data_IF_677760200067
#
_entry.id   IF_677760200067
#
_cell.length_a   1.000
_cell.length_b   1.000
_cell.length_c   1.000
_cell.angle_alpha   90.00
_cell.angle_beta   90.00
_cell.angle_gamma   90.00
#
_symmetry.space_group_name_H-M   'P 1'
#
loop_
_entity.id
_entity.type
_entity.pdbx_description
1 polymer ?
#
# COMPACT_ATOMS: atom_id res chain seq x y z
N UNK A 1 24.20 -8.50 -2.01
CA UNK A 1 22.88 -7.84 -0.49
C UNK A 1 22.38 -9.96 0.30
N UNK A 2 22.78 -10.87 -0.85
CA UNK A 2 22.74 -12.22 -0.15
C UNK A 2 23.44 -12.31 0.95
N UNK A 3 24.79 -12.14 0.66
CA UNK A 3 25.68 -12.20 1.46
C UNK A 3 25.80 -11.24 2.65
N UNK A 4 25.66 -10.05 2.77
CA UNK A 4 25.63 -8.84 3.39
C UNK A 4 24.07 -9.46 4.39
N UNK A 5 22.78 -10.09 4.16
CA UNK A 5 22.08 -11.12 4.07
C UNK A 5 22.35 -11.29 5.43
N UNK A 6 23.11 -12.70 4.58
CA UNK A 6 23.03 -13.53 5.55
C UNK A 6 24.48 -13.29 6.55
N UNK A 7 25.29 -12.35 6.62
CA UNK A 7 26.03 -11.73 7.88
C UNK A 7 24.98 -11.24 8.97
N UNK A 8 24.15 -10.37 8.01
CA UNK A 8 23.15 -9.67 9.59
C UNK A 8 22.53 -10.86 10.09
N UNK A 9 21.75 -11.66 9.40
CA UNK A 9 21.16 -13.11 10.13
C UNK A 9 22.23 -13.43 11.41
N UNK A 10 23.02 -13.53 11.11
CA UNK A 10 24.01 -14.46 11.91
C UNK A 10 24.19 -13.47 13.21
N UNK A 11 24.69 -11.96 13.02
CA UNK A 11 25.11 -10.88 13.88
C UNK A 11 23.94 -10.62 14.88
N UNK A 12 22.70 -10.80 14.07
CA UNK A 12 21.60 -11.14 14.97
C UNK A 12 21.13 -12.30 15.50
N UNK A 13 21.32 -13.15 15.27
CA UNK A 13 20.69 -14.54 15.90
C UNK A 13 20.12 -14.87 15.33
N UNK A 14 19.51 -14.74 14.02
CA UNK A 14 18.17 -15.42 13.72
C UNK A 14 18.26 -16.40 12.20
N UNK A 15 17.65 -17.10 12.62
CA UNK A 15 17.56 -18.08 11.72
C UNK A 15 17.12 -18.56 10.42
N UNK A 16 17.61 -17.75 9.44
CA UNK A 16 17.15 -17.50 7.89
C UNK A 16 16.43 -19.00 7.72
N UNK A 17 16.18 -19.79 8.09
CA UNK A 17 15.23 -20.73 7.34
C UNK A 17 13.78 -20.16 8.07
N UNK A 18 13.46 -19.21 8.86
CA UNK A 18 12.72 -18.30 9.77
C UNK A 18 12.40 -17.49 8.50
N UNK A 19 11.22 -17.58 7.45
CA UNK A 19 10.74 -16.44 6.84
C UNK A 19 9.59 -15.49 7.29
N UNK A 20 10.00 -15.14 8.07
CA UNK A 20 9.17 -14.40 9.25
C UNK A 20 9.43 -12.42 8.99
N UNK A 21 8.98 -11.77 9.81
CA UNK A 21 8.77 -10.15 9.42
C UNK A 21 10.44 -9.57 9.20
N UNK A 22 11.07 -10.46 10.42
CA UNK A 22 12.62 -10.10 10.42
C UNK A 22 13.02 -10.52 9.44
N UNK A 23 13.08 -11.62 8.59
CA UNK A 23 13.64 -11.57 7.72
C UNK A 23 13.40 -11.20 6.02
N UNK A 24 12.22 -10.74 6.06
CA UNK A 24 11.55 -9.29 5.26
C UNK A 24 12.16 -8.61 4.78
N UNK A 25 12.32 -8.20 6.43
CA UNK A 25 12.57 -6.61 6.99
C UNK A 25 14.51 -6.03 6.58
N UNK A 26 15.21 -6.83 6.63
CA UNK A 26 16.94 -7.22 6.72
C UNK A 26 16.94 -6.68 5.38
N UNK A 27 16.23 -7.75 4.21
CA UNK A 27 16.33 -7.06 2.62
C UNK A 27 15.89 -6.18 2.17
N UNK A 28 14.69 -5.46 2.60
CA UNK A 28 14.55 -5.06 2.79
C UNK A 28 15.07 -3.03 2.84
N UNK A 29 15.74 -3.54 3.98
CA UNK A 29 16.86 -2.46 4.73
C UNK A 29 18.76 -2.67 3.66
N UNK A 30 18.60 -3.47 3.69
CA UNK A 30 19.89 -3.77 2.72
C UNK A 30 19.93 -3.38 1.29
N UNK A 31 18.58 -3.62 0.71
CA UNK A 31 18.64 -2.61 -0.51
C UNK A 31 18.50 -0.94 -0.07
N UNK A 32 17.65 -0.76 0.39
CA UNK A 32 17.81 0.77 0.47
C UNK A 32 19.21 1.40 1.01
N UNK A 33 20.15 0.68 1.37
CA UNK A 33 21.76 0.78 2.02
C UNK A 33 22.58 1.25 0.79
N UNK A 34 22.41 0.11 -0.24
CA UNK A 34 22.73 -0.18 -1.21
C UNK A 34 22.55 1.24 -2.08
N UNK A 35 21.33 1.06 -2.42
CA UNK A 35 20.97 2.70 -3.02
C UNK A 35 21.24 4.00 -2.46
N UNK A 36 20.95 4.12 -1.58
CA UNK A 36 21.95 5.52 -0.90
C UNK A 36 23.19 5.69 -1.09
N UNK A 37 24.08 4.62 -0.69
CA UNK A 37 25.44 4.80 -0.93
C UNK A 37 25.60 4.64 -2.46
N UNK A 38 25.29 4.03 -3.38
CA UNK A 38 25.18 4.07 -4.66
C UNK A 38 24.91 5.61 -5.10
N UNK A 39 23.91 6.22 -4.32
CA UNK A 39 24.11 7.65 -4.91
C UNK A 39 24.91 8.83 -4.35
N UNK A 40 24.88 8.41 -3.29
CA UNK A 40 26.19 9.39 -2.51
C UNK A 40 27.40 9.33 -3.80
N UNK A 41 27.75 7.89 -3.87
CA UNK A 41 28.94 7.43 -5.12
C UNK A 41 28.64 8.51 -6.47
N UNK A 42 27.48 8.24 -7.07
CA UNK A 42 27.28 9.12 -8.39
C UNK A 42 27.01 10.50 -8.13
N UNK A 43 26.32 11.22 -6.78
CA UNK A 43 25.99 12.71 -6.82
C UNK A 43 24.66 12.61 -7.15
N UNK A 44 24.42 11.30 -7.16
CA UNK A 44 22.61 11.09 -7.38
C UNK A 44 21.24 11.47 -6.03
N UNK A 45 20.22 11.08 -7.03
CA UNK A 45 19.20 10.96 -6.07
C UNK A 45 18.54 9.62 -5.94
N UNK A 46 18.14 9.10 -4.56
CA UNK A 46 16.88 7.99 -4.73
C UNK A 46 15.56 8.44 -4.77
N UNK A 47 14.87 8.20 -5.95
CA UNK A 47 13.82 8.27 -6.18
C UNK A 47 13.10 6.81 -5.50
N UNK A 48 11.73 7.33 -5.12
CA UNK A 48 11.00 5.88 -4.17
C UNK A 48 9.87 5.93 -4.90
N UNK A 49 9.26 4.19 -4.76
CA UNK A 49 8.25 3.81 -5.87
C UNK A 49 6.72 3.79 -4.47
N UNK A 50 6.93 4.27 -3.06
CA UNK A 50 6.35 3.74 -2.50
C UNK A 50 4.78 5.05 -2.82
N UNK A 51 3.59 4.42 -3.11
CA UNK A 51 2.43 4.90 -3.66
C UNK A 51 1.74 5.64 -2.05
N UNK A 52 0.28 6.17 -2.69
CA UNK A 52 -0.55 6.79 -1.49
C UNK A 52 -0.98 5.62 -0.76
N UNK A 53 -1.90 4.71 -1.03
CA UNK A 53 -2.36 3.17 -0.51
C UNK A 53 -1.34 2.91 0.63
N UNK A 54 -0.07 2.44 -0.33
CA UNK A 54 1.05 1.83 0.55
C UNK A 54 1.22 2.79 2.12
N UNK A 55 1.25 4.36 1.91
CA UNK A 55 1.73 5.19 2.97
C UNK A 55 0.29 5.50 3.92
N UNK A 56 -0.66 4.95 3.11
CA UNK A 56 -2.13 5.31 4.12
C UNK A 56 -2.21 3.64 5.18
N UNK A 57 -1.63 2.42 4.12
CA UNK A 57 -1.83 1.27 5.14
C UNK A 57 -0.24 0.84 6.30
N UNK A 58 0.60 1.87 5.71
CA UNK A 58 1.90 1.78 6.54
C UNK A 58 2.89 0.26 5.76
N UNK A 59 2.40 0.16 4.85
CA UNK A 59 2.87 -1.05 4.08
C UNK A 59 3.93 -0.88 3.02
N UNK A 60 4.89 -0.98 4.60
CA UNK A 60 6.21 -0.83 3.85
C UNK A 60 7.47 -1.48 5.15
N UNK A 61 8.62 -1.50 4.45
CA UNK A 61 9.75 -1.77 5.96
C UNK A 61 9.92 -0.29 6.48
N UNK A 62 9.44 0.18 7.25
CA UNK A 62 10.44 1.08 8.16
C UNK A 62 12.42 1.43 7.98
N UNK A 63 12.52 2.12 7.44
CA UNK A 63 14.07 2.88 6.97
C UNK A 63 14.38 1.41 6.11
N UNK A 64 13.28 1.03 5.47
CA UNK A 64 13.66 0.45 4.11
C UNK A 64 13.06 0.71 3.25
N UNK A 65 12.60 -0.30 2.21
CA UNK A 65 11.92 0.52 1.13
C UNK A 65 10.90 1.65 1.05
N UNK A 66 10.42 2.25 2.14
CA UNK A 66 10.09 3.89 1.98
C UNK A 66 10.89 5.00 2.18
N UNK A 67 11.99 4.34 2.29
CA UNK A 67 12.95 5.73 2.39
C UNK A 67 13.36 6.05 1.07
N UNK A 68 13.90 7.01 0.47
CA UNK A 68 13.69 7.98 -0.37
C UNK A 68 14.15 9.43 -0.27
N UNK A 69 14.91 10.28 -0.89
CA UNK A 69 15.07 11.14 -1.24
C UNK A 69 13.55 12.12 -1.56
N UNK A 70 13.19 11.52 -2.46
CA UNK A 70 12.17 12.22 -3.18
C UNK A 70 10.93 10.92 -4.00
N UNK A 71 9.33 10.87 -3.18
CA UNK A 71 9.07 9.96 -3.62
C UNK A 71 7.66 10.59 -4.33
N UNK A 72 7.95 9.92 -6.12
CA UNK A 72 7.04 10.61 -6.77
C UNK A 72 5.52 10.06 -6.97
N UNK A 73 5.51 8.72 -6.14
CA UNK A 73 3.23 8.72 -6.13
C UNK A 73 3.11 8.84 -4.86
N UNK A 74 3.66 9.22 -3.94
CA UNK A 74 3.30 9.36 -2.53
C UNK A 74 1.88 10.05 -2.32
N UNK A 75 1.16 10.77 -3.60
CA UNK A 75 0.07 11.13 -3.43
C UNK A 75 -1.03 10.37 -4.58
N UNK A 76 -0.40 9.56 -5.11
CA UNK A 76 -1.29 8.65 -6.38
C UNK A 76 -1.52 7.03 -5.84
N UNK A 77 -3.15 6.94 -5.29
CA UNK A 77 -3.14 5.56 -4.81
C UNK A 77 -2.72 4.64 -5.81
N UNK A 78 -2.71 2.99 -5.28
CA UNK A 78 -2.48 1.97 -6.27
C UNK A 78 -3.48 1.89 -7.21
N UNK A 79 -4.76 1.90 -7.57
CA UNK A 79 -5.80 1.68 -8.16
C UNK A 79 -5.27 2.85 -9.23
N UNK A 80 -5.21 4.25 -9.51
CA UNK A 80 -4.76 5.11 -10.07
C UNK A 80 -3.14 4.70 -10.77
N UNK A 81 -1.91 4.23 -10.22
CA UNK A 81 -1.35 4.03 -10.89
C UNK A 81 -1.33 3.00 -12.28
N UNK A 82 -2.52 1.77 -12.20
CA UNK A 82 -2.62 1.06 -12.95
C UNK A 82 -3.19 2.28 -13.82
N UNK A 83 -4.53 2.87 -13.50
CA UNK A 83 -5.16 3.85 -14.99
C UNK A 83 -4.31 4.40 -15.57
N UNK A 84 -2.79 5.03 -15.12
CA UNK A 84 -1.89 6.15 -15.62
C UNK A 84 -1.44 4.91 -16.45
N UNK A 85 -0.61 3.81 -16.01
CA UNK A 85 0.17 3.02 -17.14
C UNK A 85 -0.88 2.77 -18.30
N UNK A 86 -2.35 1.98 -18.11
CA UNK A 86 -2.79 1.73 -19.25
C UNK A 86 -3.44 3.18 -20.02
N UNK A 87 -3.50 3.98 -19.66
CA UNK A 87 -3.27 5.22 -20.46
C UNK A 87 -2.17 5.45 -21.28
N UNK A 88 -0.87 5.50 -20.87
CA UNK A 88 -0.17 5.78 -20.90
C UNK A 88 0.04 4.81 -22.30
N UNK A 89 0.08 3.47 -22.15
CA UNK A 89 0.23 2.23 -22.61
C UNK A 89 -0.67 2.66 -24.33
N UNK A 90 -2.02 3.18 -24.11
CA UNK A 90 -2.70 3.54 -25.25
C UNK A 90 -1.94 4.53 -26.64
N UNK A 91 -0.99 5.69 -25.74
CA UNK A 91 -0.38 6.60 -27.03
C UNK A 91 0.95 6.53 -26.96
N UNK A 92 1.47 5.04 -26.22
CA UNK A 92 2.81 4.56 -26.57
C UNK A 92 2.89 3.20 -27.37
N UNK A 93 2.71 3.08 -27.96
CA UNK A 93 2.58 1.57 -28.80
C UNK A 93 3.81 0.56 -28.47
N UNK A 94 4.87 1.49 -28.70
CA UNK A 94 6.14 0.56 -28.84
C UNK A 94 6.63 0.08 -27.36
N UNK A 95 5.80 0.74 -26.22
CA UNK A 95 5.88 0.10 -24.96
C UNK A 95 4.55 -0.42 -24.23
N UNK A 96 3.73 -0.68 -25.16
CA UNK A 96 1.82 -0.76 -24.87
C UNK A 96 2.43 -2.66 -24.18
N UNK A 97 2.78 -3.52 -24.95
CA UNK A 97 3.12 -4.97 -24.38
C UNK A 97 3.67 -4.68 -22.63
N UNK A 98 4.92 -4.31 -22.51
CA UNK A 98 5.40 -4.37 -21.46
C UNK A 98 4.89 -3.49 -20.39
N UNK A 99 4.51 -2.51 -20.38
CA UNK A 99 3.19 -1.88 -19.84
C UNK A 99 1.93 -2.04 -19.37
N UNK A 100 1.26 -3.00 -20.02
CA UNK A 100 -0.08 -4.06 -19.64
C UNK A 100 0.56 -5.06 -18.75
N UNK A 101 1.95 -6.00 -19.80
CA UNK A 101 2.56 -7.08 -18.68
C UNK A 101 2.94 -6.70 -17.16
N UNK A 102 3.21 -5.02 -16.55
CA UNK A 102 3.38 -4.87 -15.65
C UNK A 102 2.00 -4.94 -14.32
N UNK A 103 1.40 -4.23 -15.69
CA UNK A 103 -0.19 -4.07 -15.27
C UNK A 103 -0.96 -5.10 -14.80
N UNK A 104 -0.33 -6.54 -15.36
CA UNK A 104 -0.91 -7.61 -15.15
C UNK A 104 -0.11 -8.72 -13.97
N UNK A 105 0.55 -8.31 -13.88
CA UNK A 105 1.40 -8.54 -12.68
C UNK A 105 1.11 -8.36 -11.20
N UNK A 106 1.17 -9.55 -10.46
CA UNK A 106 0.45 -9.52 -8.96
C UNK A 106 1.61 -8.36 -8.43
N UNK A 107 0.87 -7.94 -7.86
CA UNK A 107 0.99 -6.74 -6.82
C UNK A 107 1.98 -7.92 -5.36
N UNK A 108 2.97 -8.27 -5.25
CA UNK A 108 4.00 -8.79 -4.10
C UNK A 108 5.31 -7.66 -3.87
N UNK A 109 5.63 -7.75 -2.36
CA UNK A 109 7.01 -6.83 -1.83
C UNK A 109 7.93 -8.13 -2.51
N UNK A 110 7.75 -9.31 -3.24
CA UNK A 110 9.10 -10.02 -3.67
C UNK A 110 10.20 -9.90 -2.28
N UNK A 111 9.83 -10.32 -1.14
CA UNK A 111 11.16 -10.40 -0.46
C UNK A 111 11.02 -11.97 0.26
N UNK A 112 9.90 -12.76 0.25
CA UNK A 112 9.92 -14.00 0.49
C UNK A 112 10.48 -14.79 -0.91
N UNK A 113 10.99 -15.81 -1.10
CA UNK A 113 11.61 -17.03 -2.26
C UNK A 113 10.62 -17.46 -2.78
N UNK A 114 10.00 -17.34 -4.46
CA UNK A 114 9.42 -17.92 -4.80
C UNK A 114 9.02 -19.71 -4.72
N UNK A 115 7.58 -20.03 -4.76
CA UNK A 115 7.11 -21.37 -4.71
C UNK A 115 8.20 -22.20 -5.76
N UNK A 116 8.13 -23.34 -5.38
CA UNK A 116 9.32 -24.03 -6.24
C UNK A 116 8.41 -24.60 -8.15
N UNK A 117 7.38 -23.52 -8.48
CA UNK A 117 6.96 -23.53 -9.50
C UNK A 117 7.35 -22.21 -10.01
N UNK A 118 8.25 -21.35 -9.63
CA UNK A 118 8.54 -20.10 -9.79
C UNK A 118 7.30 -19.07 -9.46
N UNK A 119 5.98 -19.27 -8.87
CA UNK A 119 4.46 -18.70 -8.37
C UNK A 119 5.18 -17.78 -7.34
N UNK A 120 4.98 -16.59 -7.54
CA UNK A 120 4.52 -15.40 -5.94
C UNK A 120 4.42 -15.95 -5.37
N UNK A 121 5.14 -16.14 -3.77
CA UNK A 121 4.33 -17.10 -2.81
C UNK A 121 3.85 -15.97 -1.87
N UNK A 122 3.89 -14.73 -1.88
CA UNK A 122 2.75 -13.71 -1.45
C UNK A 122 2.06 -12.57 -1.86
N UNK A 123 0.78 -12.75 -2.30
CA UNK A 123 0.73 -11.64 -2.75
C UNK A 123 -0.04 -10.37 -1.74
N UNK A 124 0.16 -8.99 -1.68
CA UNK A 124 0.58 -8.69 -1.38
C UNK A 124 -1.78 -8.29 -0.43
N UNK A 125 -2.53 -8.28 -1.57
CA UNK A 125 -3.66 -8.22 -1.08
C UNK A 125 -4.38 -9.85 -0.22
N UNK A 126 -3.52 -10.63 -0.33
CA UNK A 126 -4.39 -11.74 1.12
C UNK A 126 -3.94 -11.27 2.21
N UNK A 127 -3.06 -10.53 2.25
CA UNK A 127 -2.48 -10.03 3.68
C UNK A 127 -3.23 -8.50 3.91
N UNK A 128 -3.54 -7.59 3.54
CA UNK A 128 -4.02 -6.53 3.42
C UNK A 128 -5.31 -6.06 3.05
N UNK A 129 -5.80 -6.97 2.06
CA UNK A 129 -7.21 -6.82 1.44
C UNK A 129 -6.78 -5.96 0.17
N UNK A 130 -8.26 -5.82 -0.19
CA UNK A 130 -8.27 -4.84 -1.63
C UNK A 130 -7.97 -3.66 -1.75
N UNK A 131 -7.02 -2.88 -2.37
CA UNK A 131 -6.69 -1.73 -2.49
C UNK A 131 -7.77 -0.83 -3.39
N UNK A 132 -8.78 -1.05 -3.87
CA UNK A 132 -9.94 -0.62 -4.29
C UNK A 132 -10.83 -0.42 -3.00
N UNK A 133 -10.86 -0.91 -2.01
CA UNK A 133 -11.54 -0.59 -1.03
C UNK A 133 -11.11 -0.03 0.07
N UNK A 134 -9.76 0.19 0.28
CA UNK A 134 -8.83 1.15 0.86
C UNK A 134 -8.75 2.60 -0.02
N UNK A 135 -8.56 2.63 -0.75
CA UNK A 135 -8.63 4.26 -1.57
C UNK A 135 -9.71 4.58 -1.67
N UNK A 136 -10.67 4.09 -1.55
CA UNK A 136 -12.42 4.25 -1.25
C UNK A 136 -12.56 5.02 -0.36
N UNK A 137 -12.28 4.09 0.89
CA UNK A 137 -12.30 4.44 2.70
C UNK A 137 -10.87 5.74 2.70
N UNK A 138 -9.84 5.86 2.07
CA UNK A 138 -8.93 6.60 2.44
C UNK A 138 -9.53 8.14 1.82
N UNK A 139 -10.09 8.10 0.36
CA UNK A 139 -10.29 9.70 -0.20
C UNK A 139 -11.44 9.80 0.13
N UNK A 140 -12.77 9.13 0.96
CA UNK A 140 -13.82 10.02 2.09
C UNK A 140 -13.73 9.85 3.30
N UNK A 141 -12.53 9.71 3.85
CA UNK A 141 -12.12 10.02 5.13
C UNK A 141 -10.90 10.94 5.27
N UNK A 142 -10.65 11.39 4.06
CA UNK A 142 -9.74 12.56 4.37
C UNK A 142 -10.24 13.73 3.37
N UNK A 143 -10.67 13.12 2.78
CA UNK A 143 -11.65 14.32 1.67
C UNK A 143 -12.49 15.02 2.39
N UNK A 144 -13.59 14.18 2.80
CA UNK A 144 -14.79 14.14 3.07
C UNK A 144 -15.09 14.08 4.94
N UNK A 145 -14.12 13.78 5.79
CA UNK A 145 -14.56 13.48 6.63
C UNK A 145 -15.15 12.27 6.93
N UNK A 146 -15.75 11.63 6.26
CA UNK A 146 -16.61 10.57 6.57
C UNK A 146 -16.45 9.57 7.27
N UNK A 147 -16.90 9.02 8.57
CA UNK A 147 -17.16 7.86 9.30
C UNK A 147 -17.02 6.72 8.82
N UNK A 148 -16.84 5.45 9.68
CA UNK A 148 -16.88 3.80 8.47
C UNK A 148 -18.52 3.63 8.50
N UNK A 149 -19.87 3.93 8.98
CA UNK A 149 -20.88 3.82 8.53
C UNK A 149 -21.07 4.35 7.38
N UNK A 150 -21.09 5.96 7.35
CA UNK A 150 -21.57 6.56 5.89
C UNK A 150 -20.53 5.84 4.46
N UNK A 151 -18.97 5.63 4.92
CA UNK A 151 -18.14 5.02 3.92
C UNK A 151 -18.44 3.74 3.42
N UNK A 152 -19.32 2.68 4.30
CA UNK A 152 -19.61 1.40 3.92
C UNK A 152 -20.87 1.55 3.44
N UNK A 153 -21.72 2.73 3.84
CA UNK A 153 -22.93 3.11 2.75
C UNK A 153 -22.83 3.27 1.35
N UNK A 154 -21.89 4.25 1.49
CA UNK A 154 -21.61 4.36 0.13
C UNK A 154 -21.36 3.07 -0.53
N UNK A 155 -19.85 2.60 -0.29
CA UNK A 155 -19.49 1.73 -1.00
C UNK A 155 -20.15 0.85 -1.60
N UNK A 156 -20.81 0.27 -0.91
CA UNK A 156 -22.13 -0.97 -0.97
C UNK A 156 -23.10 -0.57 -2.13
N UNK A 157 -23.15 0.93 -1.99
CA UNK A 157 -24.45 1.80 -2.92
C UNK A 157 -23.51 1.96 -4.77
N UNK A 158 -22.34 2.52 -4.41
CA UNK A 158 -21.32 2.35 -5.49
C UNK A 158 -21.16 1.15 -6.29
N UNK A 159 -20.99 0.27 -5.33
CA UNK A 159 -20.34 -0.86 -5.65
C UNK A 159 -21.80 -1.79 -6.60
N UNK A 160 -22.94 -1.51 -5.86
CA UNK A 160 -24.08 -2.51 -6.41
C UNK A 160 -24.64 -1.43 -7.64
N UNK A 161 -24.45 -0.24 -8.13
CA UNK A 161 -24.85 0.44 -9.05
C UNK A 161 -23.87 0.35 -10.23
N UNK A 162 -22.12 0.06 -10.01
CA UNK A 162 -21.48 -0.22 -10.89
C UNK A 162 -21.44 -1.62 -11.54
N UNK A 163 -21.93 -2.79 -10.46
CA UNK A 163 -22.53 -4.33 -11.03
C UNK A 163 -23.60 -4.18 -12.27
N UNK A 164 -24.85 -3.39 -11.85
CA UNK A 164 -26.01 -3.27 -12.55
C UNK A 164 -25.42 -2.93 -14.04
N UNK A 165 -24.53 -1.49 -13.54
CA UNK A 165 -24.10 -0.63 -14.96
C UNK A 165 -23.46 -1.92 -15.94
N UNK A 166 -22.73 -2.67 -15.47
CA UNK A 166 -21.91 -3.70 -16.22
C UNK A 166 -22.87 -5.27 -16.37
N UNK A 167 -24.38 -4.95 -16.34
CA UNK A 167 -25.35 -5.86 -16.87
C UNK A 167 -26.02 -6.93 -15.72
N UNK A 168 -25.66 -6.88 -14.20
CA UNK A 168 -25.82 -7.61 -13.61
C UNK A 168 -26.93 -6.90 -12.73
N UNK A 169 -28.05 -7.91 -12.92
CA UNK A 169 -29.38 -7.71 -12.50
C UNK A 169 -29.81 -7.46 -11.00
N UNK A 170 -29.06 -8.32 -10.39
CA UNK A 170 -29.48 -8.57 -8.99
C UNK A 170 -27.91 -8.75 -8.50
N UNK A 171 -27.03 -7.73 -8.10
CA UNK A 171 -25.29 -7.65 -7.39
C UNK A 171 -25.79 -8.28 -6.18
N UNK A 172 -24.60 -9.20 -5.82
CA UNK A 172 -24.83 -9.48 -4.51
C UNK A 172 -23.32 -8.85 -3.86
N UNK A 173 -23.51 -8.00 -3.17
CA UNK A 173 -21.96 -7.34 -2.40
C UNK A 173 -21.66 -8.24 -0.87
N UNK A 174 -20.35 -9.04 -1.00
CA UNK A 174 -20.13 -9.56 0.36
C UNK A 174 -19.56 -8.40 1.16
N UNK A 175 -20.95 -8.00 1.75
CA UNK A 175 -20.77 -7.24 2.91
C UNK A 175 -19.60 -7.20 3.71
N UNK A 176 -19.20 -8.60 4.43
CA UNK A 176 -18.71 -9.56 5.37
C UNK A 176 -17.21 -8.98 4.81
N UNK A 177 -16.81 -9.54 3.67
CA UNK A 177 -15.22 -9.14 2.75
C UNK A 177 -15.29 -7.43 2.95
N UNK A 178 -16.20 -6.49 2.47
CA UNK A 178 -15.79 -5.07 2.93
C UNK A 178 -15.53 -4.84 4.14
N UNK A 179 -16.35 -4.80 5.28
CA UNK A 179 -16.09 -4.90 6.86
C UNK A 179 -14.75 -5.71 7.18
N UNK A 180 -14.52 -6.52 6.68
CA UNK A 180 -13.37 -6.90 6.90
C UNK A 180 -11.71 -6.27 6.37
N UNK A 181 -11.92 -5.50 5.00
CA UNK A 181 -10.86 -4.80 4.46
C UNK A 181 -11.71 -3.11 5.39
N UNK A 182 -12.27 -2.84 6.00
CA UNK A 182 -12.56 -1.90 6.65
C UNK A 182 -11.88 -1.53 8.19
N UNK A 183 -12.28 -3.12 8.26
CA UNK A 183 -11.43 -2.88 9.89
C UNK A 183 -9.59 -3.06 9.89
N UNK A 184 -8.96 -3.72 9.13
CA UNK A 184 -7.69 -3.62 8.07
C UNK A 184 -7.26 -2.20 8.31
N UNK A 185 -7.99 -1.73 7.10
CA UNK A 185 -7.53 -0.18 6.91
C UNK A 185 -7.49 0.82 8.38
N UNK A 186 -8.54 0.56 8.77
CA UNK A 186 -8.48 1.47 9.80
C UNK A 186 -7.76 1.00 11.26
N UNK A 187 -7.54 -0.19 11.32
CA UNK A 187 -5.93 -0.92 12.41
C UNK A 187 -5.19 -0.17 11.83
N UNK A 188 -4.85 -0.54 10.72
CA UNK A 188 -2.87 -0.01 10.06
C UNK A 188 -3.07 1.34 9.86
N UNK A 189 -4.07 1.93 9.10
CA UNK A 189 -4.15 3.51 8.97
C UNK A 189 -3.51 4.48 10.55
N UNK A 190 -4.24 3.62 11.80
CA UNK A 190 -3.94 4.50 13.02
C UNK A 190 -2.72 4.43 13.29
N UNK A 191 -2.68 2.83 13.44
CA UNK A 191 -1.44 2.34 14.36
C UNK A 191 0.44 2.19 13.96
N UNK A 192 0.11 2.64 11.92
CA UNK A 192 1.23 2.68 11.49
C UNK A 192 2.05 4.60 11.22
N UNK A 193 1.17 4.89 11.78
CA UNK A 193 1.51 6.56 11.33
C UNK A 193 2.77 7.09 11.77
N UNK A 194 3.53 6.39 12.37
CA UNK A 194 5.22 6.64 12.71
C UNK A 194 5.86 6.33 11.06
N UNK A 195 5.49 5.41 10.69
CA UNK A 195 5.95 5.49 9.44
C UNK A 195 5.74 6.64 8.24
N UNK A 196 4.57 7.09 8.24
CA UNK A 196 3.73 8.11 7.67
C UNK A 196 4.96 9.91 8.29
N UNK A 197 5.14 9.57 9.52
CA UNK A 197 5.82 10.71 10.16
C UNK A 197 7.51 11.34 9.72
N UNK A 198 7.99 10.14 8.56
CA UNK A 198 9.30 10.24 8.09
C UNK A 198 8.94 9.77 6.77
N UNK A 199 8.10 9.98 6.26
CA UNK A 199 8.13 9.79 4.81
C UNK A 199 8.71 10.61 3.53
N UNK A 200 9.31 10.14 2.70
CA UNK A 200 9.82 11.27 2.21
C UNK A 200 8.88 12.59 1.19
N UNK A 201 9.40 13.92 1.07
CA UNK A 201 9.09 14.87 -0.02
C UNK A 201 8.48 14.07 -1.48
N UNK A 202 7.45 14.54 -1.94
CA UNK A 202 6.55 14.11 -3.62
C UNK A 202 5.35 15.18 -3.57
N UNK A 203 5.33 14.92 -4.83
CA UNK A 203 4.14 15.73 -5.64
C UNK A 203 2.92 15.74 -5.24
N UNK A 204 1.67 16.55 -4.78
CA UNK A 204 0.80 16.68 -4.84
C UNK A 204 -0.21 16.43 -5.82
N UNK A 205 -0.65 15.04 -6.40
CA UNK A 205 -1.30 15.30 -7.52
C UNK A 205 -2.61 15.58 -7.69
N UNK A 206 -3.05 14.65 -6.71
CA UNK A 206 -4.48 14.45 -6.68
C UNK A 206 -4.81 15.88 -5.02
N UNK A 207 -6.66 15.46 -4.61
CA UNK A 207 -6.56 16.47 -3.99
C UNK A 207 -6.40 15.66 -1.57
N UNK A 208 -6.20 14.11 -2.29
CA UNK A 208 -5.36 13.43 -1.04
C UNK A 208 -4.13 13.53 -1.21
N UNK A 209 -4.04 13.62 0.33
CA UNK A 209 -1.77 13.60 0.45
C UNK A 209 -2.04 13.25 2.17
N UNK A 210 -1.17 12.66 2.18
CA UNK A 210 -0.91 12.03 3.84
C UNK A 210 0.45 12.61 3.99
N UNK A 211 1.26 13.78 3.71
CA UNK A 211 2.34 14.53 3.66
C UNK A 211 1.87 14.96 5.13
N UNK A 212 3.03 14.89 6.25
CA UNK A 212 2.79 15.41 7.56
C UNK A 212 3.86 16.77 7.78
N UNK A 213 4.16 17.24 6.24
CA UNK A 213 4.49 18.70 6.73
C UNK A 213 3.33 19.54 6.23
N UNK A 214 2.29 19.26 6.03
CA UNK A 214 1.06 19.95 5.39
C UNK A 214 -0.17 19.33 5.61
N UNK A 215 -0.55 18.26 5.07
CA UNK A 215 -1.50 17.71 4.49
C UNK A 215 -2.43 16.64 5.30
N UNK A 216 -1.82 16.12 6.32
CA UNK A 216 -2.06 15.03 7.37
C UNK A 216 -1.08 14.70 8.45
N UNK A 217 -1.36 15.93 9.42
CA UNK A 217 -0.63 15.39 10.66
C UNK A 217 -1.11 15.16 11.57
N UNK A 218 -0.69 13.44 11.97
CA UNK A 218 -1.79 13.01 13.49
C UNK A 218 -0.72 12.56 14.21
N UNK A 219 -0.68 12.68 15.33
CA UNK A 219 0.01 12.05 16.85
C UNK A 219 -0.02 10.23 16.30
N UNK A 220 1.38 9.39 16.16
CA UNK A 220 2.08 8.37 16.45
C UNK A 220 1.14 7.53 17.15
N UNK A 221 0.72 7.86 18.34
CA UNK A 221 -0.03 7.04 19.79
C UNK A 221 -1.47 7.60 19.23
N UNK A 222 -2.27 7.99 18.22
CA UNK A 222 -3.32 8.34 17.85
C UNK A 222 -4.14 6.87 17.98
N UNK A 223 -5.27 6.72 18.59
CA UNK A 223 -6.06 5.18 18.67
C UNK A 223 -7.18 5.04 17.88
N UNK A 224 -7.43 4.14 16.79
CA UNK A 224 -8.13 3.91 16.12
C UNK A 224 -9.92 3.30 16.83
N UNK A 225 -9.45 3.24 18.09
CA UNK A 225 -11.18 2.57 19.24
C UNK A 225 -12.30 2.94 18.52
N UNK A 226 -12.58 4.21 18.68
CA UNK A 226 -13.64 5.06 18.02
C UNK A 226 -14.88 4.36 16.28
N UNK A 227 -13.71 4.48 15.33
CA UNK A 227 -13.80 3.33 14.57
C UNK A 227 -13.75 2.26 13.97
N UNK A 228 -13.09 1.97 15.03
CA UNK A 228 -13.36 0.37 15.45
C UNK A 228 -14.72 -0.31 16.10
N UNK A 229 -15.08 0.43 17.15
CA UNK A 229 -16.48 0.31 17.85
C UNK A 229 -17.50 0.70 16.45
N UNK A 230 -17.56 1.77 15.82
CA UNK A 230 -18.83 2.17 14.60
C UNK A 230 -18.69 0.93 13.98
N UNK A 231 -17.73 0.06 13.23
CA UNK A 231 -17.37 -1.18 12.46
C UNK A 231 -18.41 -2.28 13.46
N UNK A 232 -17.82 -2.64 14.37
CA UNK A 232 -18.63 -3.46 14.83
C UNK A 232 -19.91 -3.18 15.41
N UNK A 233 -20.35 -2.30 15.62
CA UNK A 233 -22.13 -2.10 15.49
C UNK A 233 -22.48 -2.56 14.09
N UNK A 234 -21.79 -2.59 12.66
CA UNK A 234 -22.10 -2.31 11.27
C UNK A 234 -22.07 -4.11 10.78
N UNK A 235 -21.47 -5.08 11.74
CA UNK A 235 -20.74 -6.45 11.63
C UNK A 235 -22.54 -6.64 12.56
N UNK A 236 -23.37 -6.05 13.67
CA UNK A 236 -23.87 -6.88 14.17
C UNK A 236 -25.63 -6.64 13.70
N UNK A 237 -25.54 -6.08 12.24
CA UNK A 237 -26.67 -5.09 11.13
C UNK A 237 -27.02 -6.57 10.30
#
# INVERSE_FOLDING_TARGET
IKDACEQHYKDIGHDKSNLDVTFENVQARERTQILMDISNKIGGLVVGTGDLSELALGWCTYNGDQMSMYGVNASIPKTLVRGILESYAQHHNELRETLLDICDTPVSPELLPPNEDGTIKQKTEDKIGSYVIHDFILYYMQRHGFGPRKIFDLYINAKTMHEKKMGVENPVIDKADVLKNMEIFYNRFWTQQFKRSCMPDGVKVGSVSLSPRGDWRMASDACQSIWIDELNELKNI
#
